data_IF_697061809032
#
_entry.id   IF_697061809032
#
_cell.length_a   1.000
_cell.length_b   1.000
_cell.length_c   1.000
_cell.angle_alpha   90.00
_cell.angle_beta   90.00
_cell.angle_gamma   90.00
#
_symmetry.space_group_name_H-M   'P 1'
#
loop_
_entity.id
_entity.type
_entity.pdbx_description
1 polymer ?
#
# COMPACT_ATOMS: atom_id res chain seq x y z
N UNK A 1 -21.14 2.33 0.11
CA UNK A 1 -21.13 0.52 -0.31
C UNK A 1 -20.31 0.14 0.57
N UNK A 2 -20.90 -0.98 1.36
CA UNK A 2 -20.19 -2.24 2.58
C UNK A 2 -18.97 -2.74 2.01
N UNK A 3 -18.07 -2.53 1.63
CA UNK A 3 -16.60 -4.09 1.30
C UNK A 3 -16.18 -4.44 2.10
N UNK A 4 -16.31 -6.18 1.95
CA UNK A 4 -15.38 -6.95 3.10
C UNK A 4 -14.00 -7.51 2.29
N UNK A 5 -13.48 -8.01 2.71
CA UNK A 5 -12.23 -9.03 2.64
C UNK A 5 -12.22 -9.84 2.41
N UNK A 6 -12.12 -10.81 1.58
CA UNK A 6 -11.92 -12.32 1.76
C UNK A 6 -11.10 -13.13 1.00
N UNK A 7 -10.57 -13.76 1.08
CA UNK A 7 -10.34 -15.25 0.07
C UNK A 7 -10.77 -15.56 -1.15
N UNK A 8 -10.81 -15.33 -2.21
CA UNK A 8 -11.82 -15.60 -2.84
C UNK A 8 -10.95 -15.74 -4.57
N UNK A 9 -11.33 -16.63 -5.16
CA UNK A 9 -11.13 -16.34 -7.23
C UNK A 9 -11.80 -16.54 -7.86
N UNK A 10 -11.82 -16.21 -9.06
CA UNK A 10 -12.74 -16.60 -10.27
C UNK A 10 -14.10 -17.57 -10.32
N UNK A 11 -13.55 -18.67 -10.22
CA UNK A 11 -13.94 -19.59 -10.15
C UNK A 11 -14.80 -19.92 -9.22
N UNK A 12 -14.58 -19.36 -7.68
CA UNK A 12 -15.45 -19.95 -6.61
C UNK A 12 -16.95 -19.37 -6.69
N UNK A 13 -17.79 -20.07 -6.16
CA UNK A 13 -19.36 -19.46 -6.38
C UNK A 13 -19.54 -19.17 -5.07
N UNK A 14 -18.83 -19.40 -3.73
CA UNK A 14 -19.50 -19.34 -2.75
C UNK A 14 -18.61 -18.80 -1.52
N UNK A 15 -18.45 -18.13 -0.60
CA UNK A 15 -17.64 -17.52 0.36
C UNK A 15 -17.84 -17.78 1.63
N UNK A 16 -17.05 -18.70 2.49
CA UNK A 16 -17.19 -18.32 3.76
C UNK A 16 -16.23 -17.24 4.66
N UNK A 17 -17.27 -16.18 5.31
CA UNK A 17 -16.63 -15.13 6.09
C UNK A 17 -16.20 -15.25 7.31
N UNK A 18 -15.11 -14.83 7.49
CA UNK A 18 -14.79 -15.07 8.79
C UNK A 18 -15.57 -14.53 9.84
N UNK A 19 -15.16 -14.94 11.38
CA UNK A 19 -15.88 -14.71 12.32
C UNK A 19 -16.35 -13.30 12.55
N UNK A 20 -15.23 -12.20 12.64
CA UNK A 20 -15.52 -10.84 12.97
C UNK A 20 -16.43 -10.50 12.37
N UNK A 21 -15.42 -10.62 10.36
CA UNK A 21 -16.54 -10.00 9.71
C UNK A 21 -18.20 -10.70 10.20
N UNK A 22 -18.39 -11.52 9.87
CA UNK A 22 -19.45 -12.18 10.22
C UNK A 22 -20.76 -11.18 11.45
N UNK A 23 -19.93 -11.36 12.75
CA UNK A 23 -20.37 -10.86 13.57
C UNK A 23 -20.82 -9.32 13.52
N UNK A 24 -19.82 -8.56 12.88
CA UNK A 24 -19.89 -6.93 12.13
C UNK A 24 -21.30 -6.92 11.74
N UNK A 25 -21.60 -7.96 10.44
CA UNK A 25 -22.32 -8.01 9.02
C UNK A 25 -23.76 -8.08 10.13
N UNK A 26 -23.75 -9.15 10.71
CA UNK A 26 -24.56 -9.99 11.25
C UNK A 26 -25.36 -8.49 12.67
N UNK A 27 -24.81 -7.91 13.35
CA UNK A 27 -25.12 -7.32 14.66
C UNK A 27 -25.16 -5.68 14.24
N UNK A 28 -23.85 -5.15 13.91
CA UNK A 28 -23.57 -3.81 13.20
C UNK A 28 -24.28 -2.98 11.92
N UNK A 29 -24.44 -4.21 11.08
CA UNK A 29 -25.09 -4.07 10.01
C UNK A 29 -26.64 -4.37 10.05
N UNK A 30 -26.87 -5.34 10.55
CA UNK A 30 -28.36 -6.11 10.77
C UNK A 30 -28.74 -6.87 9.53
N UNK A 31 -27.81 -7.29 8.73
CA UNK A 31 -27.73 -7.95 7.91
C UNK A 31 -28.40 -9.57 8.08
N UNK A 32 -29.73 -10.04 6.94
CA UNK A 32 -29.78 -11.43 7.07
C UNK A 32 -29.68 -12.14 5.76
N UNK A 33 -30.06 -13.30 6.05
CA UNK A 33 -30.44 -14.10 4.97
C UNK A 33 -31.07 -13.39 3.40
N UNK A 34 -30.70 -13.23 2.99
CA UNK A 34 -31.31 -12.98 1.30
C UNK A 34 -30.56 -11.59 1.18
N UNK A 35 -29.84 -10.63 2.16
CA UNK A 35 -29.20 -9.44 1.82
C UNK A 35 -27.84 -9.44 1.09
N UNK A 36 -27.87 -8.37 0.37
CA UNK A 36 -26.54 -8.43 -0.84
C UNK A 36 -25.02 -7.47 0.23
N UNK A 37 -24.32 -8.31 -0.20
CA UNK A 37 -23.21 -7.73 0.77
C UNK A 37 -21.71 -7.78 -0.85
N UNK A 38 -21.23 -7.22 -0.35
CA UNK A 38 -19.77 -6.98 -1.89
C UNK A 38 -18.31 -7.11 -1.11
N UNK A 39 -17.61 -8.04 -1.67
CA UNK A 39 -16.35 -8.35 -1.48
C UNK A 39 -15.48 -8.52 -2.16
N UNK A 40 -14.09 -8.30 -1.96
CA UNK A 40 -13.05 -7.78 -2.87
C UNK A 40 -12.12 -9.20 -2.13
N UNK A 41 -11.25 -9.45 -3.15
CA UNK A 41 -9.89 -10.22 -2.76
C UNK A 41 -8.84 -9.70 -2.51
N UNK A 42 -8.79 -8.50 -2.94
CA UNK A 42 -7.68 -7.19 -2.79
C UNK A 42 -6.83 -7.75 -4.05
N UNK A 43 -7.27 -8.03 -5.01
CA UNK A 43 -6.58 -8.33 -6.79
C UNK A 43 -7.18 -8.17 -7.81
N UNK A 44 -8.55 -6.85 -7.45
CA UNK A 44 -8.48 -6.62 -8.35
C UNK A 44 -10.49 -7.48 -8.80
N UNK A 45 -10.92 -8.07 -8.00
CA UNK A 45 -12.02 -8.63 -7.82
C UNK A 45 -12.86 -8.35 -7.18
N UNK A 46 -14.33 -8.14 -7.31
CA UNK A 46 -15.41 -7.69 -6.65
C UNK A 46 -16.36 -8.62 -7.10
N UNK A 47 -17.07 -9.17 -5.51
CA UNK A 47 -18.17 -9.82 -5.79
C UNK A 47 -18.96 -9.56 -4.89
N UNK A 48 -20.41 -8.91 -6.11
CA UNK A 48 -21.45 -8.74 -5.05
C UNK A 48 -22.47 -10.14 -4.45
N UNK A 49 -22.65 -10.31 -2.92
CA UNK A 49 -22.99 -12.08 -3.03
C UNK A 49 -24.38 -11.73 -2.28
N UNK A 50 -24.91 -12.87 -2.16
CA UNK A 50 -26.24 -12.95 -1.44
C UNK A 50 -25.81 -13.63 0.03
N UNK A 51 -26.53 -13.23 1.02
CA UNK A 51 -26.39 -14.27 2.66
C UNK A 51 -27.30 -15.12 2.03
N UNK A 52 -26.48 -16.71 2.33
CA UNK A 52 -27.44 -17.73 1.99
C UNK A 52 -27.29 -18.38 3.19
N UNK A 53 -26.36 -18.21 4.36
CA UNK A 53 -26.73 -18.89 5.49
C UNK A 53 -26.19 -18.09 6.78
N UNK A 54 -26.97 -17.89 8.07
CA UNK A 54 -26.32 -17.81 9.12
C UNK A 54 -25.55 -18.30 10.38
N UNK A 55 -24.40 -18.04 10.85
CA UNK A 55 -23.95 -18.93 11.72
C UNK A 55 -22.96 -18.09 12.50
N UNK A 56 -21.90 -18.88 12.82
CA UNK A 56 -20.57 -18.19 14.00
C UNK A 56 -19.89 -17.45 12.98
N UNK A 57 -19.78 -18.53 11.35
CA UNK A 57 -19.36 -17.63 10.08
C UNK A 57 -20.73 -17.80 9.26
N UNK A 58 -21.07 -16.44 8.51
CA UNK A 58 -21.65 -16.76 7.46
C UNK A 58 -21.43 -17.27 6.16
N UNK A 59 -21.90 -18.12 5.82
CA UNK A 59 -21.83 -18.15 4.10
C UNK A 59 -22.62 -17.54 2.80
N UNK A 60 -22.20 -16.82 1.68
CA UNK A 60 -22.46 -15.83 1.30
C UNK A 60 -22.41 -16.77 -0.38
N UNK A 61 -23.69 -16.71 -0.89
CA UNK A 61 -23.61 -17.49 -2.81
C UNK A 61 -23.08 -15.88 -3.58
N UNK A 62 -22.01 -15.78 -4.25
CA UNK A 62 -21.87 -15.01 -5.59
C UNK A 62 -22.90 -14.56 -6.57
N UNK A 63 -23.53 -13.16 -6.72
CA UNK A 63 -24.51 -13.41 -7.73
C UNK A 63 -24.00 -12.78 -8.36
N UNK A 64 -22.93 -11.92 -8.61
CA UNK A 64 -22.37 -11.20 -10.07
C UNK A 64 -20.88 -10.83 -9.48
N UNK A 65 -19.62 -11.35 -10.31
CA UNK A 65 -18.51 -10.85 -10.14
C UNK A 65 -17.93 -9.93 -11.64
N UNK A 66 -17.27 -8.94 -10.97
CA UNK A 66 -16.43 -7.99 -11.74
C UNK A 66 -15.22 -7.92 -11.73
N UNK A 67 -14.10 -7.90 -12.52
CA UNK A 67 -12.80 -7.55 -12.24
C UNK A 67 -12.50 -6.13 -12.76
N UNK A 68 -11.86 -5.34 -12.29
CA UNK A 68 -11.32 -4.22 -12.44
C UNK A 68 -9.54 -4.32 -12.76
N UNK A 69 -9.23 -3.38 -13.86
CA UNK A 69 -7.86 -3.72 -13.80
C UNK A 69 -7.26 -2.98 -13.26
N UNK A 70 -5.55 -3.11 -13.12
CA UNK A 70 -4.72 -2.50 -12.31
C UNK A 70 -4.59 -1.40 -13.11
N UNK A 71 -4.10 -0.08 -12.21
CA UNK A 71 -3.35 1.03 -12.46
C UNK A 71 -2.64 0.97 -13.28
N UNK A 72 -2.21 1.78 -14.97
CA UNK A 72 -1.00 1.37 -15.91
C UNK A 72 0.51 1.95 -15.13
N UNK A 73 0.38 2.51 -14.38
CA UNK A 73 1.58 3.07 -13.46
C UNK A 73 1.76 2.11 -12.07
N UNK A 74 2.59 1.19 -12.05
CA UNK A 74 2.47 0.61 -10.26
C UNK A 74 3.87 1.56 -9.43
N UNK A 75 3.25 1.92 -8.64
CA UNK A 75 4.30 2.88 -7.53
C UNK A 75 4.20 1.82 -5.97
N UNK A 76 5.71 1.65 -6.01
CA UNK A 76 6.30 1.37 -4.85
C UNK A 76 6.68 2.45 -4.22
N UNK A 77 6.30 1.98 -2.66
CA UNK A 77 7.41 3.02 -2.08
C UNK A 77 8.35 2.28 -0.77
N UNK A 78 10.00 2.63 -1.04
CA UNK A 78 10.83 1.91 -0.10
C UNK A 78 10.80 3.33 0.83
N UNK A 79 10.31 2.87 2.23
CA UNK A 79 10.53 3.44 3.38
C UNK A 79 11.01 3.20 4.41
N UNK A 80 11.92 3.92 5.07
CA UNK A 80 12.93 4.07 6.66
C UNK A 80 11.88 3.59 7.68
N UNK A 81 11.49 2.49 8.60
CA UNK A 81 10.72 2.54 9.96
C UNK A 81 11.05 3.48 10.70
N UNK A 82 10.00 4.23 11.00
CA UNK A 82 10.12 5.66 11.90
C UNK A 82 10.00 5.29 13.08
N UNK A 83 11.03 6.07 14.24
CA UNK A 83 10.56 6.43 15.20
C UNK A 83 9.67 6.14 16.01
N UNK A 84 8.36 6.57 15.81
CA UNK A 84 6.91 6.11 16.31
C UNK A 84 6.56 5.68 15.10
N UNK A 85 5.72 4.04 15.59
CA UNK A 85 5.40 3.18 14.77
C UNK A 85 3.67 3.79 13.96
N UNK A 86 3.10 4.64 15.05
CA UNK A 86 1.90 5.24 14.90
C UNK A 86 2.30 5.71 13.42
N UNK A 87 3.23 6.62 12.87
CA UNK A 87 3.12 7.17 11.80
C UNK A 87 3.58 6.36 10.69
N UNK A 88 4.50 5.20 10.24
CA UNK A 88 4.47 4.22 9.51
C UNK A 88 3.00 3.41 8.96
N UNK A 89 2.22 3.09 10.52
CA UNK A 89 1.00 2.60 10.28
C UNK A 89 0.15 3.44 9.60
N UNK A 90 0.13 5.16 9.94
CA UNK A 90 -0.70 6.30 9.11
C UNK A 90 -0.22 6.18 7.75
N UNK A 91 1.13 5.88 7.34
CA UNK A 91 1.17 6.59 6.30
C UNK A 91 0.50 4.51 5.34
N UNK A 92 0.63 3.36 5.71
CA UNK A 92 0.49 2.72 5.22
C UNK A 92 -1.24 2.83 4.95
N UNK A 93 -2.25 3.31 6.29
CA UNK A 93 -3.56 3.71 5.73
C UNK A 93 -3.64 4.34 4.78
N UNK A 94 -2.96 6.12 4.71
CA UNK A 94 -3.50 6.59 3.12
C UNK A 94 -3.01 6.04 2.21
N UNK A 95 -1.54 5.35 2.35
CA UNK A 95 -0.94 5.03 0.52
C UNK A 95 -2.11 3.74 0.46
N UNK A 96 -2.56 2.78 0.93
CA UNK A 96 -3.65 2.46 0.57
C UNK A 96 -4.75 2.52 -0.01
N UNK A 97 -5.39 4.20 0.24
CA UNK A 97 -6.45 4.86 0.23
C UNK A 97 -6.20 5.19 -1.35
N UNK A 98 -5.03 5.76 -1.45
CA UNK A 98 -4.55 6.65 -2.77
C UNK A 98 -4.21 5.42 -3.62
N UNK A 99 -4.31 3.99 -3.63
CA UNK A 99 -3.85 2.65 -4.14
C UNK A 99 -2.09 2.32 -4.77
N UNK A 100 -1.37 2.44 -3.99
CA UNK A 100 -0.30 2.04 -3.75
C UNK A 100 0.13 0.64 -4.15
N UNK A 101 0.58 0.36 -5.12
CA UNK A 101 0.80 -0.82 -5.81
C UNK A 101 1.74 -2.11 -3.93
N UNK A 102 2.86 -1.18 -3.75
CA UNK A 102 3.97 -2.10 -2.94
C UNK A 102 4.48 -1.01 -1.53
N UNK A 103 4.92 -1.21 -0.99
CA UNK A 103 5.26 -1.03 0.24
C UNK A 103 6.76 -1.83 0.66
N UNK A 104 8.23 -1.28 0.95
CA UNK A 104 9.17 -2.23 1.29
C UNK A 104 9.41 -1.20 2.78
N UNK A 105 9.88 -1.33 3.99
CA UNK A 105 10.37 -0.94 4.85
C UNK A 105 12.08 -1.37 4.62
N UNK A 106 13.19 -0.21 4.69
CA UNK A 106 14.42 -0.38 4.37
C UNK A 106 15.02 0.39 5.68
N UNK A 107 16.00 -0.38 5.97
CA UNK A 107 16.86 -0.21 7.22
C UNK A 107 17.77 0.65 6.47
N UNK A 108 18.13 1.95 6.71
CA UNK A 108 19.33 2.47 6.71
C UNK A 108 20.21 3.33 7.69
N UNK A 109 21.47 3.53 7.31
CA UNK A 109 22.71 4.26 8.51
C UNK A 109 21.54 5.05 10.11
N UNK A 110 20.46 5.90 9.19
CA UNK A 110 20.03 6.77 10.81
C UNK A 110 18.50 6.02 10.90
N UNK A 111 18.06 4.93 10.70
CA UNK A 111 17.18 4.22 11.11
C UNK A 111 17.36 3.79 12.49
N UNK A 112 16.34 4.72 13.47
CA UNK A 112 16.63 4.60 14.95
C UNK A 112 15.73 2.94 14.84
N UNK A 113 14.60 3.05 14.57
CA UNK A 113 14.02 1.40 14.32
C UNK A 113 14.22 0.60 12.97
N UNK A 114 14.54 -0.85 13.54
CA UNK A 114 15.16 -1.88 12.44
C UNK A 114 13.64 -2.69 12.75
N UNK A 115 13.26 -3.33 13.30
CA UNK A 115 11.76 -3.83 13.08
C UNK A 115 10.48 -3.21 12.88
N UNK A 116 9.60 -3.95 12.01
CA UNK A 116 8.67 -3.68 11.76
C UNK A 116 7.25 -4.53 12.39
N UNK A 117 5.86 -4.32 12.72
CA UNK A 117 5.37 -5.05 13.02
C UNK A 117 4.30 -5.64 11.89
N UNK A 118 4.66 -6.47 10.72
CA UNK A 118 4.30 -7.05 9.51
C UNK A 118 2.55 -7.25 9.93
N UNK A 119 2.16 -8.21 10.70
CA UNK A 119 1.11 -8.75 10.81
C UNK A 119 -0.36 -7.33 11.30
N UNK A 120 0.62 -6.73 11.74
CA UNK A 120 -0.39 -5.04 12.09
C UNK A 120 -0.41 -3.90 10.80
N UNK A 121 0.80 -3.67 9.95
CA UNK A 121 0.81 -3.01 8.38
C UNK A 121 -0.43 -3.78 7.70
N UNK A 122 -0.29 -5.15 7.73
CA UNK A 122 -1.33 -6.05 6.91
C UNK A 122 -2.58 -5.77 7.33
N UNK A 123 -3.07 -5.64 8.27
CA UNK A 123 -4.19 -5.49 9.19
C UNK A 123 -4.58 -3.99 8.87
N UNK A 124 -3.91 -3.49 9.25
CA UNK A 124 -3.98 -1.67 8.59
C UNK A 124 -4.56 -1.16 7.02
N UNK A 125 -4.28 -2.40 6.49
CA UNK A 125 -4.03 -2.63 4.51
C UNK A 125 -5.24 -2.69 4.39
N UNK A 126 -5.66 -3.84 5.23
CA UNK A 126 -7.40 -4.46 5.02
C UNK A 126 -8.15 -2.96 5.23
N UNK A 127 -8.14 -3.16 6.53
CA UNK A 127 -8.97 -2.21 6.63
C UNK A 127 -9.54 -0.59 6.20
N UNK A 128 -7.98 -0.17 5.65
CA UNK A 128 -8.05 0.70 4.70
C UNK A 128 -8.65 0.78 3.56
N UNK A 129 -8.58 -0.55 3.05
CA UNK A 129 -9.07 -1.04 1.63
C UNK A 129 -10.59 -1.52 1.75
N UNK A 130 -10.92 -1.71 3.01
CA UNK A 130 -12.47 -1.80 3.20
C UNK A 130 -13.40 -0.52 3.04
N UNK A 131 -12.33 0.49 3.54
CA UNK A 131 -13.03 1.76 4.13
C UNK A 131 -12.83 2.53 2.79
N UNK A 132 -11.95 2.53 2.09
CA UNK A 132 -11.77 3.14 0.41
C UNK A 132 -12.30 2.88 -0.26
N UNK A 133 -13.02 1.50 -0.30
CA UNK A 133 -13.43 0.78 -1.46
C UNK A 133 -12.21 0.48 -2.71
N UNK A 134 -11.01 0.54 -2.30
CA UNK A 134 -10.03 -0.13 -3.00
C UNK A 134 -10.44 -1.80 -3.49
N UNK A 135 -9.55 -2.09 -4.45
CA UNK A 135 -9.98 -3.68 -4.78
C UNK A 135 -8.10 -3.76 -4.93
N UNK A 136 -7.63 -3.32 -4.80
CA UNK A 136 -5.84 -3.69 -4.79
C UNK A 136 -5.49 -3.79 -3.83
N UNK A 137 -5.21 -4.40 -2.71
CA UNK A 137 -4.82 -4.93 -1.54
C UNK A 137 -3.34 -4.38 -2.19
N UNK A 138 -2.27 -3.35 -1.26
CA UNK A 138 -0.46 -3.43 -1.39
C UNK A 138 0.25 -4.51 -1.02
N UNK A 139 1.05 -5.08 -1.52
CA UNK A 139 1.97 -5.73 -0.89
C UNK A 139 3.04 -5.13 0.12
N UNK A 140 2.93 -5.35 0.98
CA UNK A 140 3.95 -5.32 2.09
C UNK A 140 5.10 -6.33 2.50
N UNK A 141 6.41 -5.99 2.09
CA UNK A 141 7.32 -6.43 2.11
C UNK A 141 8.14 -6.73 3.41
N UNK A 142 9.15 -7.38 3.24
CA UNK A 142 9.83 -7.65 3.93
C UNK A 142 10.82 -6.87 4.22
N UNK A 143 11.32 -6.57 5.58
CA UNK A 143 12.35 -5.49 5.90
C UNK A 143 13.77 -5.76 5.15
N UNK A 144 13.96 -4.80 4.61
CA UNK A 144 15.48 -4.92 3.45
C UNK A 144 16.53 -4.15 4.11
N UNK A 145 17.69 -4.17 4.10
CA UNK A 145 19.00 -3.37 4.49
C UNK A 145 18.84 -2.48 2.85
N UNK A 146 19.50 -0.97 3.13
CA UNK A 146 19.20 0.04 1.95
C UNK A 146 20.20 -0.71 0.48
N UNK A 147 21.26 -1.46 1.41
CA UNK A 147 22.29 -1.54 0.24
C UNK A 147 21.60 -2.63 -0.58
N UNK A 148 21.28 -3.60 0.09
CA UNK A 148 20.60 -4.82 -0.37
C UNK A 148 19.43 -4.36 -2.29
N UNK A 149 18.44 -3.29 -0.99
CA UNK A 149 17.38 -2.94 -1.63
C UNK A 149 17.38 -2.22 -3.04
N UNK A 150 18.91 -1.36 -3.26
CA UNK A 150 19.23 -0.75 -4.36
C UNK A 150 19.70 -1.80 -5.44
N UNK A 151 20.23 -3.05 -5.26
CA UNK A 151 21.02 -4.12 -6.43
C UNK A 151 19.32 -4.41 -7.19
N UNK A 152 17.95 -4.39 -6.30
CA UNK A 152 17.04 -5.24 -6.80
C UNK A 152 16.79 -4.28 -8.43
N UNK A 153 16.81 -4.79 -9.35
CA UNK A 153 16.55 -3.74 -10.78
C UNK A 153 15.13 -3.80 -10.79
N UNK A 154 14.06 -4.08 -10.45
CA UNK A 154 12.96 -3.99 -11.10
C UNK A 154 12.41 -2.67 -11.56
N UNK A 155 12.44 -1.85 -10.66
CA UNK A 155 11.75 -0.82 -10.99
C UNK A 155 12.63 0.74 -11.24
N UNK A 156 12.31 1.71 -11.54
CA UNK A 156 12.73 2.56 -12.14
C UNK A 156 12.81 3.31 -10.23
N UNK A 157 14.05 3.44 -9.54
CA UNK A 157 13.88 4.33 -8.45
C UNK A 157 14.35 6.12 -8.80
N UNK A 158 13.89 6.37 -7.46
CA UNK A 158 13.67 7.88 -6.96
C UNK A 158 13.74 7.84 -5.91
N UNK A 159 14.80 8.78 -5.50
CA UNK A 159 15.24 8.72 -3.88
C UNK A 159 14.87 10.48 -3.64
N UNK A 160 14.30 10.30 -2.48
CA UNK A 160 13.77 12.00 -2.01
C UNK A 160 14.88 12.36 -0.88
N UNK A 161 15.33 13.35 -2.02
CA UNK A 161 16.47 13.81 -0.79
C UNK A 161 16.27 15.68 -0.62
N UNK A 162 16.37 16.41 -0.09
CA UNK A 162 16.18 17.86 0.34
C UNK A 162 17.39 18.93 -0.18
N UNK A 163 18.56 17.75 -0.46
CA UNK A 163 20.00 18.99 -0.69
C UNK A 163 20.06 19.02 -1.89
N UNK A 164 19.05 18.34 -3.22
CA UNK A 164 18.80 18.51 -4.63
C UNK A 164 18.02 19.49 -5.07
N UNK A 165 18.01 19.85 -6.18
CA UNK A 165 17.35 21.20 -6.96
C UNK A 165 16.14 20.73 -7.96
N UNK A 166 16.37 18.98 -7.99
CA UNK A 166 15.75 18.08 -8.78
C UNK A 166 14.35 18.27 -8.10
N UNK A 167 13.19 18.01 -8.89
CA UNK A 167 11.40 18.37 -8.86
C UNK A 167 11.46 16.97 -9.73
N UNK A 168 9.95 16.32 -8.96
CA UNK A 168 9.17 15.53 -9.40
C UNK A 168 8.52 16.17 -10.50
N UNK A 169 8.39 15.32 -11.82
CA UNK A 169 7.72 15.44 -12.65
C UNK A 169 7.25 14.84 -13.70
N UNK A 170 6.41 14.74 -14.50
CA UNK A 170 6.04 13.88 -15.46
C UNK A 170 7.59 13.33 -16.66
N UNK A 171 8.28 14.14 -16.62
CA UNK A 171 9.52 14.03 -17.48
C UNK A 171 10.10 13.19 -16.87
N UNK A 172 10.08 12.82 -15.39
CA UNK A 172 10.96 12.32 -14.19
C UNK A 172 10.50 10.68 -15.10
N UNK A 173 9.55 10.38 -15.02
CA UNK A 173 8.89 9.13 -15.47
C UNK A 173 9.44 8.16 -16.28
N UNK A 174 9.98 7.45 -16.85
CA UNK A 174 10.66 6.51 -17.81
C UNK A 174 10.06 5.26 -17.78
N UNK A 175 9.54 4.49 -16.90
CA UNK A 175 9.07 3.22 -16.44
C UNK A 175 7.52 3.36 -16.15
N UNK A 176 7.12 2.51 -16.63
CA UNK A 176 5.71 1.71 -15.62
C UNK A 176 5.46 1.45 -14.26
N UNK A 177 6.90 1.22 -13.94
CA UNK A 177 7.27 0.55 -12.73
C UNK A 177 7.81 1.42 -11.58
N UNK A 178 7.94 2.78 -10.96
CA UNK A 178 8.39 3.36 -10.01
C UNK A 178 8.04 2.96 -8.55
N UNK A 179 9.48 3.04 -8.10
CA UNK A 179 9.97 3.05 -6.64
C UNK A 179 10.24 4.28 -6.62
N UNK A 180 9.58 4.75 -5.09
CA UNK A 180 9.94 6.04 -4.24
C UNK A 180 10.65 5.53 -3.38
N UNK A 181 11.75 6.10 -2.91
CA UNK A 181 12.74 6.18 -1.40
C UNK A 181 12.74 7.18 -0.87
N UNK A 182 12.27 6.51 0.45
CA UNK A 182 11.82 7.84 1.72
C UNK A 182 12.58 7.16 2.59
N UNK A 183 14.08 8.27 3.64
CA UNK A 183 14.68 8.22 4.53
C UNK A 183 14.20 8.58 5.60
N UNK A 184 14.64 8.26 6.62
CA UNK A 184 14.35 8.30 8.17
C UNK A 184 14.21 9.60 8.30
N UNK A 185 13.99 10.18 9.79
CA UNK A 185 13.60 11.66 10.40
C UNK A 185 15.24 12.17 10.05
N UNK A 186 16.19 11.14 10.32
CA UNK A 186 17.49 12.04 10.00
C UNK A 186 18.36 11.99 8.84
N UNK A 187 17.40 11.78 7.60
CA UNK A 187 17.58 11.50 6.11
C UNK A 187 18.75 10.18 5.87
N UNK A 188 19.00 10.61 5.07
CA UNK A 188 19.81 9.64 4.20
C UNK A 188 21.69 10.41 4.65
N UNK A 189 22.62 9.05 4.87
CA UNK A 189 24.26 9.44 5.04
C UNK A 189 24.79 9.83 3.34
N UNK A 190 25.64 10.31 4.18
CA UNK A 190 26.52 10.67 2.33
C UNK A 190 26.98 9.65 1.48
N UNK A 191 27.19 8.30 1.91
CA UNK A 191 27.45 6.96 1.79
C UNK A 191 26.61 6.56 1.16
N UNK A 192 25.19 6.56 1.80
CA UNK A 192 24.32 5.99 1.11
C UNK A 192 23.51 7.06 -0.31
N UNK A 193 23.88 8.15 -0.22
CA UNK A 193 23.51 9.23 -1.22
C UNK A 193 24.54 8.77 -2.43
N UNK A 194 25.88 8.61 -1.65
CA UNK A 194 26.96 8.04 -3.12
C UNK A 194 26.68 6.53 -3.86
N UNK A 195 25.96 5.49 -2.67
CA UNK A 195 25.41 4.46 -2.75
C UNK A 195 24.18 4.13 -4.09
N UNK A 196 23.12 5.26 -3.58
CA UNK A 196 22.14 5.54 -4.97
C UNK A 196 22.84 6.24 -6.04
N UNK A 197 23.78 7.48 -6.61
CA UNK A 197 24.22 7.35 -7.26
C UNK A 197 24.81 6.45 -8.16
N UNK A 198 25.76 5.92 -7.78
CA UNK A 198 26.65 4.40 -8.08
C UNK A 198 25.65 3.47 -8.73
N UNK A 199 24.09 3.45 -8.12
CA UNK A 199 22.95 2.72 -8.70
C UNK A 199 22.32 3.42 -9.94
N UNK A 200 22.35 4.92 -10.63
CA UNK A 200 21.90 5.36 -11.12
C UNK A 200 20.53 5.43 -10.47
N UNK A 201 20.33 5.94 -9.24
CA UNK A 201 18.99 6.60 -8.88
C UNK A 201 18.75 7.86 -9.29
N UNK A 202 17.65 8.71 -9.71
CA UNK A 202 17.70 9.69 -9.53
C UNK A 202 17.41 10.40 -8.00
N UNK A 203 18.22 11.90 -7.52
CA UNK A 203 17.40 12.14 -6.38
C UNK A 203 16.80 13.29 -6.96
N UNK A 204 15.16 13.50 -6.23
CA UNK A 204 14.69 14.36 -6.22
C UNK A 204 14.15 15.46 -5.11
N UNK A 205 13.95 16.34 -4.95
CA UNK A 205 13.03 17.05 -3.74
C UNK A 205 11.48 17.84 -4.01
N UNK A 206 10.99 17.68 -3.03
CA UNK A 206 9.61 18.11 -2.66
C UNK A 206 9.29 19.55 -2.25
N UNK A 207 10.55 20.76 -2.55
CA UNK A 207 10.60 22.02 -2.35
C UNK A 207 11.75 21.84 -1.18
N UNK A 208 11.51 23.70 -0.44
CA UNK A 208 12.06 24.00 0.38
C UNK A 208 12.42 23.70 1.50
N UNK A 209 10.72 22.98 2.38
CA UNK A 209 10.47 22.76 3.41
C UNK A 209 10.72 21.20 3.88
N UNK A 210 11.36 21.21 4.92
CA UNK A 210 11.66 19.98 5.59
C UNK A 210 10.10 19.10 5.59
N UNK A 211 10.05 17.86 5.46
CA UNK A 211 8.62 16.96 5.00
C UNK A 211 8.95 15.98 6.29
N UNK A 212 7.91 15.62 7.02
CA UNK A 212 8.22 14.79 7.55
C UNK A 212 7.90 12.87 6.74
N UNK A 213 8.57 11.61 7.52
CA UNK A 213 9.14 10.68 6.21
C UNK A 213 7.52 10.29 5.98
N UNK A 214 6.89 10.35 6.51
CA UNK A 214 5.32 9.85 6.46
C UNK A 214 4.79 10.74 5.44
N UNK A 215 4.63 12.38 5.56
CA UNK A 215 4.57 13.30 4.61
C UNK A 215 5.00 13.39 3.49
N UNK A 216 6.24 13.11 3.16
CA UNK A 216 6.92 12.84 2.46
C UNK A 216 6.64 11.84 1.39
N UNK A 217 6.61 10.70 1.71
CA UNK A 217 6.29 9.20 1.11
C UNK A 217 4.53 9.72 0.73
N UNK A 218 3.56 10.24 1.73
CA UNK A 218 2.28 10.56 1.11
C UNK A 218 2.39 11.49 -0.27
N UNK A 219 2.85 12.56 -0.22
CA UNK A 219 3.44 13.69 -0.99
C UNK A 219 3.34 13.33 -2.22
N UNK A 220 4.69 12.62 -2.42
CA UNK A 220 5.62 11.52 -3.31
C UNK A 220 4.56 10.73 -4.48
N UNK A 221 3.74 10.07 -3.16
CA UNK A 221 2.91 9.42 -3.88
C UNK A 221 1.92 9.94 -4.44
N UNK A 222 1.38 10.81 -3.91
CA UNK A 222 0.15 11.57 -4.70
C UNK A 222 0.54 12.64 -6.02
N UNK A 223 1.73 12.96 -6.01
CA UNK A 223 2.19 13.76 -7.30
C UNK A 223 2.52 12.66 -8.07
N UNK A 224 2.88 11.68 -7.46
CA UNK A 224 3.80 10.31 -8.87
C UNK A 224 2.00 9.70 -9.12
N UNK A 225 1.00 9.69 -8.38
CA UNK A 225 -0.43 8.95 -9.36
C UNK A 225 -0.80 10.38 -9.78
N UNK A 226 -0.65 11.34 -9.72
CA UNK A 226 -1.40 12.17 -10.62
C UNK A 226 -0.67 12.73 -11.50
N UNK A 227 0.48 12.52 -12.05
CA UNK A 227 1.06 12.75 -13.11
C UNK A 227 1.29 11.51 -14.23
N UNK A 228 0.57 10.24 -13.60
CA UNK A 228 0.66 8.63 -14.53
C UNK A 228 -0.84 8.35 -14.62
N UNK A 229 -1.79 9.14 -13.96
CA UNK A 229 -3.00 9.04 -14.50
C UNK A 229 -3.46 9.25 -15.95
#
# INVERSE_FOLDING_TARGET
>A
MNLFFSNFSQTDNEIVVNENDSRHILKSYRKGIGDILNFTNGNGLLAECKIIEKGKKIKVKIVKLSKRKPNKVSIHIAISPLKNPSRLEWFVEKATEIGIKEITPIITKYSEKKKVNHERLERISISSLKQSNQLFKPKINNTEKFSDFLKNNSDQKIMANLKTKNILTKKSIKSSQICLIIGPEGGFSDDEIQEAKNNKITEISFGKNRLRSETAAIYGLSILRSITS
#
